data_IF_079676832293
#
_entry.id   IF_079676832293
#
_cell.length_a   1.000
_cell.length_b   1.000
_cell.length_c   1.000
_cell.angle_alpha   90.00
_cell.angle_beta   90.00
_cell.angle_gamma   90.00
#
_symmetry.space_group_name_H-M   'P 1'
#
loop_
_entity.id
_entity.type
_entity.pdbx_description
1 polymer ?
#
# COMPACT_ATOMS: atom_id res chain seq x y z
N UNK A 1 21.40 9.58 24.45
CA UNK A 1 21.98 10.41 22.98
C UNK A 1 21.59 9.15 22.39
N UNK A 2 20.92 9.38 21.50
CA UNK A 2 20.90 7.35 20.53
C UNK A 2 21.81 8.02 19.26
N UNK A 3 23.05 7.29 19.61
CA UNK A 3 23.64 6.93 18.63
C UNK A 3 23.41 6.73 16.88
N UNK A 4 23.63 7.39 16.31
CA UNK A 4 23.81 7.15 14.76
C UNK A 4 24.07 6.66 14.02
N UNK A 5 23.99 4.56 14.06
CA UNK A 5 24.07 3.55 13.92
C UNK A 5 22.92 3.10 12.86
N UNK A 6 22.09 3.52 13.28
CA UNK A 6 20.77 2.66 13.05
C UNK A 6 20.11 3.55 11.57
N UNK A 7 20.44 4.08 10.91
CA UNK A 7 20.62 4.47 9.71
C UNK A 7 20.78 3.35 8.14
N UNK A 8 21.93 2.48 8.39
CA UNK A 8 22.45 1.99 7.08
C UNK A 8 21.42 0.31 7.02
N UNK A 9 20.94 0.06 8.26
CA UNK A 9 20.02 -1.09 8.24
C UNK A 9 18.35 -0.72 7.59
N UNK A 10 17.96 0.29 7.39
CA UNK A 10 16.82 1.21 6.60
C UNK A 10 17.18 1.09 5.27
N UNK A 11 18.79 1.11 4.65
CA UNK A 11 18.98 1.43 3.50
C UNK A 11 19.47 -0.16 2.82
N UNK A 12 19.44 -1.03 3.30
CA UNK A 12 19.63 -2.04 2.51
C UNK A 12 17.77 -2.54 2.29
N UNK A 13 17.07 -2.31 3.79
CA UNK A 13 15.61 -2.91 3.43
C UNK A 13 14.55 -2.19 2.06
N UNK A 14 14.77 -0.85 1.79
CA UNK A 14 14.77 0.03 1.05
C UNK A 14 14.55 -0.44 -0.65
N UNK A 15 15.67 -1.51 -0.37
CA UNK A 15 15.61 -2.59 -1.98
C UNK A 15 14.29 -2.78 -2.44
N UNK A 16 13.91 -3.19 -1.36
CA UNK A 16 12.41 -4.79 -1.05
C UNK A 16 11.13 -4.26 -1.34
N UNK A 17 10.90 -3.03 -1.23
CA UNK A 17 9.40 -2.71 -1.66
C UNK A 17 9.20 -1.98 -2.77
N UNK A 18 9.67 -0.90 -2.71
CA UNK A 18 9.52 0.45 -3.45
C UNK A 18 9.88 -0.05 -4.79
N UNK A 19 10.65 -0.95 -4.94
CA UNK A 19 11.45 -1.26 -6.24
C UNK A 19 10.25 -2.09 -6.57
N UNK A 20 9.80 -3.09 -6.10
CA UNK A 20 8.68 -3.87 -6.62
C UNK A 20 7.37 -3.18 -6.74
N UNK A 21 6.92 -2.30 -6.21
CA UNK A 21 5.68 -1.13 -6.60
C UNK A 21 6.45 -0.25 -7.90
N UNK A 22 8.00 -0.12 -7.93
CA UNK A 22 7.69 0.75 -9.79
C UNK A 22 8.24 -0.32 -10.63
N UNK A 23 8.36 -1.53 -10.40
CA UNK A 23 8.28 -2.77 -11.55
C UNK A 23 6.67 -3.31 -11.84
N UNK A 24 6.14 -3.01 -10.88
CA UNK A 24 4.61 -3.07 -11.09
C UNK A 24 4.13 -1.80 -11.32
N UNK A 25 4.54 -0.39 -11.40
CA UNK A 25 4.13 0.72 -11.89
C UNK A 25 4.32 0.08 -13.45
N UNK A 26 5.49 -0.18 -13.95
CA UNK A 26 5.69 0.09 -15.21
C UNK A 26 5.40 -1.13 -16.04
N UNK A 27 4.99 -2.58 -15.28
CA UNK A 27 3.97 -3.40 -16.19
C UNK A 27 2.78 -2.72 -16.14
N UNK A 28 2.20 -2.07 -15.51
CA UNK A 28 0.92 -1.48 -15.47
C UNK A 28 0.55 -0.46 -16.47
N UNK A 29 1.78 0.48 -16.95
CA UNK A 29 1.90 1.10 -18.02
C UNK A 29 2.03 0.76 -19.10
N UNK A 30 2.84 -0.32 -19.35
CA UNK A 30 3.33 -1.01 -20.78
C UNK A 30 1.55 -1.49 -20.89
N UNK A 31 1.09 -2.17 -20.03
CA UNK A 31 0.60 -2.53 -20.44
C UNK A 31 -0.96 -1.75 -20.90
N UNK A 32 -1.35 -0.79 -20.05
CA UNK A 32 -1.84 0.47 -20.86
C UNK A 32 -1.15 0.98 -22.13
N UNK A 33 -0.04 0.98 -22.31
CA UNK A 33 0.36 1.56 -23.61
C UNK A 33 -0.18 0.54 -24.97
N UNK A 34 0.26 -0.50 -24.42
CA UNK A 34 -0.41 -1.81 -25.38
C UNK A 34 -1.83 -1.42 -25.71
N UNK A 35 -2.61 -1.43 -24.72
CA UNK A 35 -4.05 -1.46 -25.14
C UNK A 35 -4.75 0.00 -25.43
N UNK A 36 -4.12 0.97 -25.49
CA UNK A 36 -4.61 2.33 -25.81
C UNK A 36 -3.61 3.36 -26.48
N UNK A 37 -4.43 3.70 -27.66
CA UNK A 37 -3.90 4.71 -28.41
C UNK A 37 -3.00 5.76 -27.58
N UNK A 38 -3.11 6.35 -26.65
CA UNK A 38 -2.93 7.69 -25.74
C UNK A 38 -1.72 7.09 -24.88
N UNK A 39 -0.93 6.80 -25.92
CA UNK A 39 0.46 6.20 -24.48
C UNK A 39 0.88 7.30 -23.74
N UNK A 40 1.49 6.50 -22.54
CA UNK A 40 2.13 7.37 -21.27
C UNK A 40 3.68 7.22 -21.56
N UNK A 41 3.94 8.70 -21.20
CA UNK A 41 5.37 8.82 -21.41
C UNK A 41 6.18 9.34 -20.60
N UNK A 42 7.53 9.29 -20.45
CA UNK A 42 8.24 10.33 -19.31
C UNK A 42 8.10 9.44 -17.90
N UNK A 43 8.64 10.22 -16.87
CA UNK A 43 8.32 9.78 -15.05
C UNK A 43 7.14 8.84 -14.62
N UNK A 44 6.91 7.90 -14.07
CA UNK A 44 5.74 7.66 -13.01
C UNK A 44 5.58 8.97 -12.92
N UNK A 45 4.43 8.52 -12.43
CA UNK A 45 3.38 9.63 -11.70
C UNK A 45 2.71 9.14 -10.56
N UNK A 46 2.38 9.72 -9.67
CA UNK A 46 1.66 9.38 -8.06
C UNK A 46 0.82 8.22 -8.44
N UNK A 47 -0.18 8.83 -9.28
CA UNK A 47 -1.34 7.72 -9.66
C UNK A 47 -1.27 6.33 -10.28
N UNK A 48 0.00 6.19 -11.00
CA UNK A 48 0.51 5.01 -11.00
C UNK A 48 1.42 4.39 -10.00
N UNK A 49 2.11 5.04 -9.57
CA UNK A 49 2.23 4.47 -8.00
C UNK A 49 1.19 3.93 -6.96
N UNK A 50 0.78 4.95 -6.69
CA UNK A 50 -0.81 4.23 -5.94
C UNK A 50 -1.53 3.01 -6.57
N UNK A 51 -2.06 2.91 -7.87
CA UNK A 51 -2.28 1.79 -7.82
C UNK A 51 -1.65 0.41 -8.39
N UNK A 52 0.06 0.37 -8.54
CA UNK A 52 0.78 -0.61 -8.05
C UNK A 52 0.92 -0.87 -6.80
N UNK A 53 0.94 -0.03 -5.94
CA UNK A 53 1.00 -0.54 -3.96
C UNK A 53 -0.54 -1.21 -3.92
N UNK A 54 -1.57 -0.56 -4.39
CA UNK A 54 -2.51 -1.25 -4.02
C UNK A 54 -2.79 -2.40 -4.75
N UNK A 55 -1.71 -2.46 -6.20
CA UNK A 55 -2.62 -3.78 -6.73
C UNK A 55 -1.57 -5.11 -5.24
N UNK A 56 -0.56 -4.63 -5.49
CA UNK A 56 0.93 -5.50 -4.80
C UNK A 56 0.20 -5.82 -3.60
N UNK A 57 -0.60 -4.73 -2.81
CA UNK A 57 -1.49 -5.13 -1.49
C UNK A 57 -2.67 -6.03 -1.86
N UNK A 58 -3.61 -5.90 -2.84
CA UNK A 58 -4.71 -6.57 -3.05
C UNK A 58 -3.79 -8.41 -2.99
N UNK A 59 -3.24 -8.23 -3.68
CA UNK A 59 -2.36 -9.77 -4.52
C UNK A 59 -1.94 -10.36 -3.00
N UNK A 60 -1.43 -9.63 -1.97
CA UNK A 60 -0.84 -9.87 -0.64
C UNK A 60 -1.59 -10.39 0.14
N UNK A 61 -2.87 -9.45 0.17
CA UNK A 61 -4.15 -9.60 0.67
C UNK A 61 -5.24 -11.04 1.01
N UNK A 62 -4.84 -11.22 -0.65
CA UNK A 62 -5.86 -12.45 -1.29
C UNK A 62 -5.06 -13.70 -0.81
N UNK A 63 -3.81 -14.08 -0.69
CA UNK A 63 -2.59 -14.95 -0.49
C UNK A 63 -3.11 -15.44 1.40
N UNK A 64 -3.11 -14.28 1.84
CA UNK A 64 -2.65 -14.36 3.62
C UNK A 64 -4.32 -14.24 4.30
N UNK A 65 -5.01 -13.55 4.08
CA UNK A 65 -6.43 -13.46 4.68
C UNK A 65 -7.21 -13.63 4.19
N UNK A 66 -7.70 -15.02 3.93
CA UNK A 66 -9.00 -16.28 3.13
C UNK A 66 -9.52 -16.46 4.43
N UNK A 67 -9.24 -16.38 5.57
CA UNK A 67 -10.61 -16.70 7.11
C UNK A 67 -10.90 -15.88 7.39
N UNK A 68 -12.24 -16.27 7.06
CA UNK A 68 -13.57 -15.21 7.56
C UNK A 68 -13.24 -15.13 9.01
N UNK A 69 -12.47 -15.79 9.41
CA UNK A 69 -13.47 -16.10 11.32
C UNK A 69 -12.50 -15.14 11.80
N UNK A 70 -11.59 -15.24 11.07
CA UNK A 70 -10.22 -14.52 11.41
C UNK A 70 -10.76 -12.84 11.23
N UNK A 71 -10.79 -12.44 10.16
CA UNK A 71 -11.10 -11.30 9.90
C UNK A 71 -12.41 -10.48 10.48
N UNK A 72 -12.99 -11.48 11.18
CA UNK A 72 -15.01 -10.78 11.80
C UNK A 72 -14.14 -10.44 13.33
N UNK A 73 -13.22 -11.36 13.86
CA UNK A 73 -12.99 -10.98 15.17
C UNK A 73 -11.60 -9.85 15.34
N UNK A 74 -10.84 -9.63 14.15
CA UNK A 74 -10.51 -8.72 13.65
C UNK A 74 -10.63 -7.41 13.57
N UNK A 75 -11.88 -7.02 13.11
CA UNK A 75 -13.44 -6.06 12.93
C UNK A 75 -12.68 -5.33 11.22
N UNK A 76 -12.21 -6.55 10.46
CA UNK A 76 -11.41 -6.11 9.54
C UNK A 76 -12.96 -5.56 8.32
N UNK A 77 -12.69 -4.33 7.99
CA UNK A 77 -14.02 -3.87 6.44
C UNK A 77 -12.92 -3.82 5.34
N UNK A 78 -13.88 -3.29 4.30
CA UNK A 78 -12.81 -3.07 2.66
C UNK A 78 -13.61 -1.72 2.99
N UNK A 79 -12.03 -0.85 2.31
CA UNK A 79 -12.15 -0.07 1.65
C UNK A 79 -12.44 0.30 0.75
N UNK A 80 -12.85 1.32 -0.04
CA UNK A 80 -13.46 2.02 -1.21
C UNK A 80 -12.17 1.63 -2.86
N UNK A 81 -11.33 1.37 -2.11
CA UNK A 81 -10.23 1.11 -3.33
C UNK A 81 -9.92 -0.70 -2.96
N UNK A 82 -10.86 -1.21 -1.94
CA UNK A 82 -10.99 -2.53 -1.73
C UNK A 82 -10.21 -3.80 -1.08
N UNK A 83 -9.32 -3.03 -0.39
CA UNK A 83 -8.59 -3.40 0.41
C UNK A 83 -9.19 -3.45 1.81
N UNK A 84 -8.44 -4.52 2.34
CA UNK A 84 -8.71 -5.12 4.02
C UNK A 84 -8.12 -4.29 4.68
N UNK A 85 -9.09 -3.67 5.35
CA UNK A 85 -8.33 -2.77 6.59
C UNK A 85 -8.75 -3.05 8.02
N UNK A 86 -8.03 -3.00 8.86
CA UNK A 86 -8.71 -3.03 10.78
C UNK A 86 -8.96 -1.44 10.75
N UNK A 87 -10.45 -1.79 11.77
CA UNK A 87 -10.21 -0.51 12.33
C UNK A 87 -9.74 -0.49 13.87
N UNK A 88 -8.79 0.49 14.12
CA UNK A 88 -8.08 0.50 15.21
C UNK A 88 -8.63 1.37 16.26
N UNK A 89 -8.47 1.71 18.33
CA UNK A 89 -9.09 2.30 18.69
C UNK A 89 -8.46 4.05 18.36
N UNK A 90 -7.55 3.78 17.08
CA UNK A 90 -6.89 5.52 17.22
C UNK A 90 -7.86 6.06 16.41
N UNK A 91 -8.72 5.47 15.25
CA UNK A 91 -9.69 5.94 14.17
C UNK A 91 -11.47 6.37 14.72
N UNK A 92 -11.74 6.00 16.06
CA UNK A 92 -12.57 5.86 16.96
C UNK A 92 -12.54 7.10 17.97
N UNK A 93 -11.78 8.03 17.99
CA UNK A 93 -12.12 9.30 18.02
C UNK A 93 -12.59 10.50 17.38
N UNK A 94 -13.45 10.67 17.78
CA UNK A 94 -14.31 11.74 16.88
C UNK A 94 -13.71 13.40 17.12
N UNK A 95 -12.42 13.12 17.11
CA UNK A 95 -11.76 14.36 16.52
C UNK A 95 -11.09 14.25 14.58
N UNK A 96 -12.64 14.96 14.05
CA UNK A 96 -12.55 15.29 13.12
C UNK A 96 -11.45 16.50 13.03
N UNK A 97 -10.11 16.27 13.27
CA UNK A 97 -8.99 17.56 12.61
C UNK A 97 -7.65 16.30 12.06
N UNK A 98 -7.61 16.63 10.99
CA UNK A 98 -5.81 16.14 10.29
C UNK A 98 -5.46 14.99 10.59
N UNK A 99 -5.99 13.86 10.77
CA UNK A 99 -4.68 12.62 10.68
C UNK A 99 -4.49 12.05 9.36
N UNK A 100 -5.16 12.48 7.77
CA UNK A 100 -5.70 12.18 6.45
C UNK A 100 -3.89 12.46 6.05
N UNK A 101 -2.52 12.56 6.77
CA UNK A 101 -1.71 12.54 6.41
C UNK A 101 -0.60 11.55 6.80
N UNK A 102 -0.68 11.03 7.85
CA UNK A 102 0.59 10.18 8.39
C UNK A 102 0.37 9.27 9.11
N UNK A 103 -1.18 8.79 9.43
CA UNK A 103 -0.91 7.45 10.25
C UNK A 103 -1.34 6.51 8.91
N UNK A 104 -0.91 5.71 8.65
CA UNK A 104 -1.52 4.69 7.81
C UNK A 104 -1.78 3.78 8.30
N UNK A 105 -3.12 3.62 7.87
CA UNK A 105 -4.10 2.54 7.97
C UNK A 105 -3.61 1.53 7.30
N UNK A 106 -2.60 0.89 7.96
CA UNK A 106 -1.33 -0.35 7.54
C UNK A 106 -2.11 -1.29 7.37
N UNK A 107 -2.13 -1.39 5.76
CA UNK A 107 -2.49 -2.92 5.16
C UNK A 107 -1.82 -3.51 5.13
N UNK A 108 -2.85 -4.40 5.69
CA UNK A 108 -2.74 -5.75 6.34
C UNK A 108 -1.33 -6.58 5.92
N UNK A 109 -0.05 -6.16 6.84
CA UNK A 109 1.10 -6.87 6.48
C UNK A 109 1.42 -7.73 8.39
N UNK A 110 1.17 -8.69 8.03
CA UNK A 110 1.74 -10.07 9.01
C UNK A 110 3.13 -10.01 8.95
#
# INVERSE_FOLDING_TARGET
MVNIQSTDILSDYFSTYSRNVRVVAWILRFIHNISNVNKLRGNLVYEEFKKAENLVFKSMQLRSFQDEKFLAKMQAFKDEEGLLRIRTKLVDSDEKEDLNSQFYCLPMML
#
